data_IF_035328365828
#
_entry.id   IF_035328365828
#
_cell.length_a   1.000
_cell.length_b   1.000
_cell.length_c   1.000
_cell.angle_alpha   90.00
_cell.angle_beta   90.00
_cell.angle_gamma   90.00
#
_symmetry.space_group_name_H-M   'P 1'
#
loop_
_entity.id
_entity.type
_entity.pdbx_description
1 polymer ?
#
# COMPACT_ATOMS: atom_id res chain seq x y z
N UNK A 1 -17.02 4.02 -1.82
CA UNK A 1 -16.77 2.45 -2.32
C UNK A 1 -16.20 1.88 -0.88
N UNK A 2 -16.34 0.23 -0.87
CA UNK A 2 -15.99 -0.45 -0.02
C UNK A 2 -14.93 -1.30 -0.81
N UNK A 3 -13.71 -1.52 0.43
CA UNK A 3 -13.04 -2.27 -1.16
C UNK A 3 -12.34 -3.14 0.17
N UNK A 4 -11.81 -4.73 -0.35
CA UNK A 4 -11.59 -5.52 0.36
C UNK A 4 -9.83 -6.08 -0.41
N UNK A 5 -8.94 -6.70 -0.08
CA UNK A 5 -7.71 -7.31 -0.20
C UNK A 5 -8.07 -8.34 -1.94
N UNK A 6 -9.29 -8.24 -2.01
CA UNK A 6 -9.97 -9.37 -3.54
C UNK A 6 -9.44 -8.07 -4.21
N UNK A 7 -9.99 -6.60 -4.35
CA UNK A 7 -10.54 -6.00 -5.13
C UNK A 7 -9.25 -4.83 -5.33
N UNK A 8 -8.11 -5.41 -4.62
CA UNK A 8 -7.03 -4.37 -4.98
C UNK A 8 -6.67 -4.13 -6.26
N UNK A 9 -6.87 -5.01 -7.51
CA UNK A 9 -6.04 -5.05 -8.26
C UNK A 9 -6.94 -3.82 -9.13
N UNK A 10 -7.99 -3.40 -8.61
CA UNK A 10 -8.90 -2.40 -9.56
C UNK A 10 -8.10 -0.68 -8.87
N UNK A 11 -7.16 -1.20 -8.03
CA UNK A 11 -6.48 0.82 -7.22
C UNK A 11 -5.26 0.60 -8.11
N UNK A 12 -4.74 1.97 -8.13
CA UNK A 12 -4.14 2.59 -9.13
C UNK A 12 -3.46 3.42 -7.49
N UNK A 13 -1.92 2.36 -7.37
CA UNK A 13 -0.94 3.18 -6.25
C UNK A 13 -0.32 4.12 -7.21
N UNK A 14 0.47 5.26 -6.01
CA UNK A 14 0.30 5.14 -4.81
C UNK A 14 -0.91 5.50 -4.67
N UNK A 15 -1.68 5.30 -2.75
CA UNK A 15 -2.67 5.80 -2.47
C UNK A 15 -2.20 6.66 -1.79
N UNK A 16 -3.15 7.77 -0.65
CA UNK A 16 -2.89 8.46 0.41
C UNK A 16 -4.32 8.17 1.41
N UNK A 17 -3.50 8.05 2.36
CA UNK A 17 -4.21 7.91 3.47
C UNK A 17 -4.97 9.42 3.97
N UNK A 18 -6.52 9.12 4.40
CA UNK A 18 -7.52 10.65 4.44
C UNK A 18 -7.99 10.83 5.89
N UNK A 19 -8.57 11.78 5.91
CA UNK A 19 -9.69 11.71 7.18
C UNK A 19 -11.14 10.99 6.26
N UNK A 20 -11.74 10.25 7.56
CA UNK A 20 -13.15 9.47 7.47
C UNK A 20 -13.84 11.25 7.20
N UNK A 21 -14.30 11.98 6.28
CA UNK A 21 -14.97 13.11 6.39
C UNK A 21 -15.93 13.00 5.06
N UNK A 22 -16.67 13.87 5.19
CA UNK A 22 -17.89 14.69 3.54
C UNK A 22 -16.88 15.20 2.88
N UNK A 23 -16.99 14.10 1.95
CA UNK A 23 -16.44 14.17 0.49
C UNK A 23 -17.44 14.56 -0.64
N UNK A 24 -17.32 15.78 -1.72
CA UNK A 24 -18.17 15.55 -2.19
C UNK A 24 -18.03 16.20 -3.77
N UNK A 25 -18.15 15.56 -5.37
CA UNK A 25 -17.43 16.10 -5.84
C UNK A 25 -18.72 17.45 -6.96
N UNK A 26 -17.79 18.63 -7.40
CA UNK A 26 -18.65 19.69 -7.83
C UNK A 26 -17.85 20.40 -9.00
N UNK A 27 -17.99 20.35 -10.15
CA UNK A 27 -17.41 21.05 -11.34
C UNK A 27 -15.74 20.35 -11.77
N UNK A 28 -16.05 19.13 -11.48
CA UNK A 28 -14.73 18.19 -11.66
C UNK A 28 -13.68 18.41 -10.47
N UNK A 29 -14.21 19.25 -9.41
CA UNK A 29 -13.02 19.65 -8.45
C UNK A 29 -13.87 18.36 -7.06
N UNK A 30 -12.91 17.42 -6.49
CA UNK A 30 -13.53 16.52 -5.58
C UNK A 30 -12.54 17.46 -4.15
N UNK A 31 -13.67 17.63 -3.41
CA UNK A 31 -13.82 18.30 -1.92
C UNK A 31 -13.44 16.90 -0.96
N UNK A 32 -13.09 16.99 -0.02
CA UNK A 32 -13.03 16.89 1.55
C UNK A 32 -12.45 17.78 2.66
N UNK A 33 -13.35 17.92 3.09
CA UNK A 33 -13.61 18.59 4.49
C UNK A 33 -13.58 20.37 4.18
N UNK A 34 -14.11 20.54 2.63
CA UNK A 34 -14.51 21.70 2.05
C UNK A 34 -12.95 22.76 1.43
N UNK A 35 -11.82 21.30 1.53
CA UNK A 35 -10.48 21.86 0.69
C UNK A 35 -10.66 20.89 -0.42
N UNK A 36 -9.96 21.18 -1.46
CA UNK A 36 -9.35 20.56 -2.58
C UNK A 36 -8.58 19.11 -2.85
N UNK A 37 -9.54 18.15 -2.83
CA UNK A 37 -8.30 16.52 -2.45
C UNK A 37 -8.20 16.13 -3.80
N UNK A 38 -8.91 16.56 -5.07
CA UNK A 38 -8.58 16.24 -6.29
C UNK A 38 -8.77 17.45 -7.64
N UNK A 39 -8.10 17.96 -8.54
CA UNK A 39 -9.12 18.73 -9.69
C UNK A 39 -8.52 17.96 -10.90
N UNK A 40 -9.52 17.62 -11.15
CA UNK A 40 -10.07 16.27 -12.09
C UNK A 40 -10.26 17.51 -14.05
N UNK A 41 -10.18 18.53 -13.58
CA UNK A 41 -10.53 19.53 -14.78
C UNK A 41 -8.66 19.45 -15.31
N UNK A 42 -7.35 19.57 -14.52
CA UNK A 42 -6.31 19.61 -15.05
C UNK A 42 -5.91 18.10 -15.91
N UNK A 43 -5.21 18.41 -16.58
CA UNK A 43 -3.96 17.34 -17.23
C UNK A 43 -3.35 16.74 -16.33
N UNK A 44 -3.84 15.75 -16.41
CA UNK A 44 -2.67 14.38 -16.44
C UNK A 44 -3.50 13.01 -16.06
N UNK A 45 -2.09 11.80 -15.88
CA UNK A 45 -2.78 10.75 -15.74
C UNK A 45 -3.02 9.77 -14.04
N UNK A 46 -2.29 10.78 -13.35
CA UNK A 46 -2.47 10.81 -11.59
C UNK A 46 -2.63 12.01 -11.12
N UNK A 47 -3.17 11.80 -10.05
CA UNK A 47 -4.03 12.35 -8.86
C UNK A 47 -2.70 13.45 -8.66
N UNK A 48 -1.49 13.18 -8.74
CA UNK A 48 -0.36 13.62 -8.19
C UNK A 48 0.37 14.98 -9.19
N UNK A 49 -0.38 14.34 -10.68
CA UNK A 49 0.28 15.23 -11.75
C UNK A 49 -1.06 16.19 -12.00
N UNK A 50 -1.80 15.87 -11.03
CA UNK A 50 -3.21 17.31 -11.36
C UNK A 50 -3.18 18.74 -10.63
N UNK A 51 -2.73 17.85 -8.87
CA UNK A 51 -2.46 18.79 -8.11
C UNK A 51 -1.11 19.68 -8.30
N UNK A 52 -0.21 19.16 -9.13
CA UNK A 52 0.95 20.17 -9.16
C UNK A 52 0.71 21.05 -10.17
N UNK A 53 -0.68 20.75 -11.36
CA UNK A 53 -0.95 22.30 -11.84
C UNK A 53 -2.16 23.14 -12.05
N UNK A 54 -2.72 22.36 -10.53
CA UNK A 54 -4.09 22.95 -10.23
C UNK A 54 -3.82 24.61 -10.11
N UNK A 55 -4.57 25.78 -10.17
CA UNK A 55 -4.35 27.08 -9.84
C UNK A 55 -4.90 27.20 -7.96
N UNK A 56 -5.64 26.24 -7.69
CA UNK A 56 -5.99 26.32 -6.42
C UNK A 56 -4.98 26.05 -5.37
N UNK A 57 -5.17 27.03 -4.41
CA UNK A 57 -4.28 27.30 -3.44
C UNK A 57 -5.36 26.36 -2.01
N UNK A 58 -6.03 26.42 -2.04
CA UNK A 58 -6.93 25.52 -0.73
C UNK A 58 -7.09 23.88 -1.37
N UNK A 59 -5.64 23.11 -1.03
CA UNK A 59 -5.59 21.91 -1.32
C UNK A 59 -5.70 21.38 0.31
N UNK A 60 -6.18 20.38 0.18
CA UNK A 60 -6.17 19.19 0.89
C UNK A 60 -5.00 18.07 1.21
N UNK A 61 -4.17 18.66 2.53
CA UNK A 61 -2.77 17.90 2.72
C UNK A 61 -2.72 16.62 2.61
N UNK A 62 -1.89 15.81 1.93
CA UNK A 62 -1.75 14.57 1.23
C UNK A 62 -0.13 13.65 2.08
N UNK A 63 -0.68 13.65 3.19
CA UNK A 63 0.39 13.52 4.07
C UNK A 63 1.43 12.16 4.04
N UNK A 64 0.59 11.09 3.85
CA UNK A 64 0.82 9.50 4.08
C UNK A 64 0.35 9.37 3.03
N UNK A 65 1.38 8.88 2.02
CA UNK A 65 1.36 8.01 0.82
C UNK A 65 1.67 6.54 1.18
N UNK A 66 0.95 5.56 0.62
CA UNK A 66 1.08 4.00 0.24
C UNK A 66 1.41 3.59 -0.71
N UNK A 67 2.65 2.40 -0.84
CA UNK A 67 2.90 1.97 -2.37
C UNK A 67 2.27 1.11 -2.48
N UNK A 68 1.83 0.32 -1.50
CA UNK A 68 1.22 -1.25 -1.73
C UNK A 68 0.25 -1.71 -1.13
N UNK A 69 -0.32 -2.70 -1.23
CA UNK A 69 -1.05 -3.35 -0.04
C UNK A 69 -0.80 -3.42 1.54
N UNK A 70 0.16 -3.62 1.32
CA UNK A 70 1.27 -3.97 2.55
C UNK A 70 0.92 -2.88 3.48
N UNK A 71 0.83 -1.72 2.23
CA UNK A 71 0.95 -0.49 3.23
C UNK A 71 -0.37 -0.19 4.05
N UNK A 72 -1.45 -0.52 3.44
CA UNK A 72 -2.93 0.37 3.45
C UNK A 72 -3.26 -0.71 4.87
N UNK A 73 -2.88 -2.56 4.44
CA UNK A 73 -3.22 -3.46 5.96
C UNK A 73 -2.25 -2.94 6.84
N UNK A 74 -1.25 -2.03 7.21
CA UNK A 74 -0.11 -1.32 8.37
C UNK A 74 -1.20 -0.52 8.82
N UNK A 75 -1.78 0.28 7.92
CA UNK A 75 -1.91 1.86 8.20
C UNK A 75 -3.47 1.54 8.84
N UNK A 76 -3.65 2.26 10.06
CA UNK A 76 -4.11 2.35 11.56
C UNK A 76 -5.82 3.60 10.28
N UNK A 77 -5.59 4.30 8.92
CA UNK A 77 -6.73 5.04 8.56
C UNK A 77 -7.29 3.62 7.51
N UNK A 78 -8.58 3.92 7.02
CA UNK A 78 -9.71 2.86 6.84
C UNK A 78 -10.09 3.35 5.36
N UNK A 79 -10.05 5.00 4.86
CA UNK A 79 -10.22 5.77 4.06
C UNK A 79 -9.16 6.05 3.20
N UNK A 80 -8.81 5.81 1.65
CA UNK A 80 -7.84 6.48 0.84
C UNK A 80 -8.36 7.38 -0.44
N UNK A 81 -7.57 7.73 -0.96
CA UNK A 81 -7.51 8.27 -2.55
C UNK A 81 -6.27 7.44 -3.23
N UNK A 82 -6.95 6.63 -4.20
CA UNK A 82 -6.26 6.51 -5.07
C UNK A 82 -5.26 7.63 -6.33
N UNK A 83 -4.76 7.01 -7.30
CA UNK A 83 -3.87 7.78 -7.97
C UNK A 83 -4.61 8.36 -9.12
N UNK A 84 -5.72 7.65 -9.63
CA UNK A 84 -6.89 7.82 -10.66
C UNK A 84 -7.86 9.00 -10.14
N UNK A 85 -7.77 9.15 -8.23
CA UNK A 85 -8.70 10.24 -7.98
C UNK A 85 -9.66 9.56 -7.34
N UNK A 86 -9.80 8.28 -7.32
CA UNK A 86 -11.10 7.62 -6.66
C UNK A 86 -10.92 6.75 -5.37
N UNK A 87 -11.86 7.88 -4.31
CA UNK A 87 -11.91 7.30 -2.62
C UNK A 87 -12.62 6.41 -2.66
N UNK A 88 -11.85 5.20 -1.94
CA UNK A 88 -12.51 3.63 -1.02
C UNK A 88 -12.51 3.68 0.13
N UNK A 89 -12.99 3.08 0.81
CA UNK A 89 -12.79 2.50 2.50
C UNK A 89 -12.30 1.54 2.39
N UNK A 90 -10.95 0.32 2.67
CA UNK A 90 -10.62 -0.43 2.94
C UNK A 90 -10.99 -1.19 3.98
N UNK A 91 -11.52 -2.45 4.10
CA UNK A 91 -12.16 -3.13 4.94
C UNK A 91 -11.23 -4.83 5.42
N UNK A 92 -10.98 -4.95 6.59
CA UNK A 92 -10.42 -5.79 6.64
C UNK A 92 -11.08 -7.19 6.76
N UNK A 93 -11.14 -7.95 6.17
CA UNK A 93 -12.11 -9.34 6.15
C UNK A 93 -11.92 -10.88 6.80
N UNK A 94 -10.22 -11.47 6.72
CA UNK A 94 -10.13 -12.10 7.30
C UNK A 94 -8.84 -12.66 7.56
N UNK A 95 -8.68 -13.23 8.35
CA UNK A 95 -6.93 -13.47 9.23
C UNK A 95 -6.32 -14.57 8.95
N UNK A 96 -5.09 -14.20 8.39
CA UNK A 96 -4.31 -14.97 7.93
C UNK A 96 -3.15 -15.14 8.67
N UNK A 97 -2.22 -16.36 8.38
CA UNK A 97 -1.37 -16.78 9.22
C UNK A 97 -0.15 -15.84 8.79
N UNK A 98 0.95 -15.45 9.83
CA UNK A 98 2.24 -14.46 9.11
C UNK A 98 2.99 -15.43 10.14
N UNK A 99 3.85 -16.24 8.89
CA UNK A 99 5.32 -17.12 9.16
C UNK A 99 6.49 -16.01 8.93
N UNK A 100 7.70 -16.85 10.01
CA UNK A 100 8.63 -16.19 9.51
C UNK A 100 9.44 -17.21 8.86
N UNK A 101 10.42 -16.74 7.99
CA UNK A 101 11.35 -17.77 7.21
C UNK A 101 12.71 -17.02 7.23
N UNK A 102 13.82 -17.26 7.15
CA UNK A 102 14.90 -17.07 6.73
C UNK A 102 15.46 -16.84 5.30
N UNK A 103 15.83 -15.70 5.30
CA UNK A 103 16.50 -14.88 3.97
C UNK A 103 17.83 -15.91 3.97
N UNK A 104 17.63 -16.58 2.41
CA UNK A 104 18.57 -17.59 2.42
C UNK A 104 19.59 -16.93 0.98
N UNK A 105 19.15 -15.88 -0.03
CA UNK A 105 19.97 -15.26 -0.62
C UNK A 105 19.32 -13.56 -0.92
N UNK A 106 20.21 -12.46 -0.62
CA UNK A 106 19.58 -11.04 -1.24
C UNK A 106 20.97 -10.91 -2.60
N UNK A 107 19.97 -10.95 -3.69
CA UNK A 107 20.59 -10.28 -4.98
C UNK A 107 20.12 -9.03 -5.22
N UNK A 108 21.34 -8.43 -5.36
CA UNK A 108 20.79 -7.24 -5.59
C UNK A 108 21.02 -7.00 -7.13
N UNK A 109 19.83 -6.57 -7.82
CA UNK A 109 20.02 -6.09 -8.92
C UNK A 109 19.70 -4.53 -9.34
N UNK A 110 20.09 -3.99 -10.24
CA UNK A 110 20.38 -2.66 -11.15
C UNK A 110 19.36 -1.93 -10.37
N UNK A 111 18.00 -2.18 -10.60
CA UNK A 111 17.01 -1.28 -9.99
C UNK A 111 15.99 -1.88 -8.49
N UNK A 112 16.18 -3.08 -8.26
CA UNK A 112 15.88 -3.74 -7.22
C UNK A 112 16.72 -5.04 -6.67
N UNK A 113 15.80 -5.36 -5.38
CA UNK A 113 16.95 -6.08 -4.96
C UNK A 113 15.55 -7.89 -5.18
N UNK A 114 16.28 -8.89 -5.18
CA UNK A 114 15.61 -10.40 -5.38
C UNK A 114 16.01 -10.79 -3.67
N UNK A 115 15.11 -11.40 -2.96
CA UNK A 115 15.18 -12.06 -2.18
C UNK A 115 14.89 -13.92 -2.27
N UNK A 116 15.88 -14.68 -1.84
CA UNK A 116 15.51 -15.81 -1.87
C UNK A 116 15.08 -15.94 -0.47
N UNK A 117 13.85 -16.96 -0.46
CA UNK A 117 13.65 -16.99 0.75
C UNK A 117 13.23 -19.08 1.30
N UNK A 118 13.95 -19.27 2.30
CA UNK A 118 13.59 -20.73 2.85
C UNK A 118 12.31 -21.18 2.25
N UNK A 119 12.34 -22.56 2.11
CA UNK A 119 10.75 -23.03 1.48
C UNK A 119 9.60 -22.42 0.89
N UNK A 120 10.87 -21.42 0.15
CA UNK A 120 9.81 -20.46 -0.91
C UNK A 120 10.68 -20.51 -2.45
N UNK A 121 9.73 -21.36 -3.16
CA UNK A 121 10.14 -21.70 -4.46
C UNK A 121 10.33 -20.25 -5.37
N UNK A 122 9.01 -19.19 -4.85
CA UNK A 122 9.36 -17.84 -5.69
C UNK A 122 9.78 -16.82 -5.02
N UNK A 123 10.99 -15.84 -5.59
CA UNK A 123 11.63 -15.24 -4.66
C UNK A 123 10.59 -13.54 -4.97
N UNK A 124 10.94 -12.59 -3.79
CA UNK A 124 10.20 -12.15 -3.38
C UNK A 124 10.97 -10.70 -4.39
N UNK A 125 10.71 -9.47 -4.84
CA UNK A 125 11.37 -8.72 -5.06
C UNK A 125 10.78 -6.91 -4.75
N UNK A 126 12.18 -6.52 -4.15
CA UNK A 126 12.18 -5.40 -3.29
C UNK A 126 12.35 -4.37 -3.75
N UNK A 127 12.26 -2.82 -3.60
CA UNK A 127 12.94 -2.08 -3.97
C UNK A 127 14.24 -1.71 -3.90
N UNK A 128 14.51 -2.13 -2.11
CA UNK A 128 16.18 -1.76 -1.91
C UNK A 128 16.12 -2.65 -0.89
N UNK A 129 17.37 -3.44 -0.80
CA UNK A 129 17.82 -4.45 0.24
C UNK A 129 17.64 -4.40 1.69
N UNK A 130 17.17 -5.24 2.13
CA UNK A 130 17.22 -5.22 3.86
C UNK A 130 18.58 -5.08 4.33
N UNK A 131 18.54 -4.58 5.51
CA UNK A 131 19.81 -4.18 6.13
C UNK A 131 20.58 -5.73 6.69
N UNK A 132 21.44 -5.50 6.82
CA UNK A 132 22.34 -6.98 6.94
C UNK A 132 22.31 -7.71 8.26
N UNK A 133 21.74 -7.46 9.26
CA UNK A 133 21.22 -7.40 10.30
C UNK A 133 20.02 -8.26 10.19
N UNK A 134 19.01 -7.94 9.56
CA UNK A 134 17.76 -8.84 8.77
C UNK A 134 18.05 -9.97 7.94
N UNK A 135 18.04 -11.52 9.02
CA UNK A 135 17.69 -12.51 8.69
C UNK A 135 16.56 -13.19 7.64
N UNK A 136 15.68 -13.14 8.73
CA UNK A 136 14.08 -12.96 8.64
C UNK A 136 13.07 -12.32 7.67
N UNK A 137 11.65 -12.87 7.12
CA UNK A 137 11.26 -12.36 6.41
C UNK A 137 9.88 -12.76 7.19
N UNK A 138 8.95 -12.07 7.53
CA UNK A 138 7.15 -12.38 7.65
C UNK A 138 7.07 -12.20 6.37
N UNK A 139 6.11 -13.54 6.03
CA UNK A 139 5.40 -14.03 4.86
C UNK A 139 3.77 -13.87 5.48
N UNK A 140 2.87 -13.38 4.50
CA UNK A 140 1.48 -13.67 5.22
C UNK A 140 1.28 -15.47 4.11
N UNK A 141 0.63 -15.68 4.29
CA UNK A 141 0.20 -17.06 4.10
C UNK A 141 -1.53 -16.74 3.75
N UNK A 142 -2.31 -16.79 2.09
CA UNK A 142 -3.31 -17.52 1.65
C UNK A 142 -3.68 -19.07 1.74
N UNK A 143 -4.31 -19.63 2.93
CA UNK A 143 -4.04 -20.91 2.83
C UNK A 143 -2.51 -21.46 2.83
N UNK A 144 -2.31 -22.42 2.07
CA UNK A 144 -1.06 -22.82 2.22
C UNK A 144 0.32 -21.91 1.75
N UNK A 145 -0.49 -21.38 0.68
CA UNK A 145 0.57 -20.77 -0.34
C UNK A 145 0.66 -19.31 0.37
N UNK A 146 2.90 -18.73 0.66
CA UNK A 146 3.19 -17.76 0.80
C UNK A 146 2.30 -16.40 -0.03
N UNK A 147 2.11 -15.58 0.14
CA UNK A 147 1.23 -14.75 -0.71
C UNK A 147 2.15 -13.14 -0.73
N UNK A 148 2.55 -12.88 0.46
CA UNK A 148 2.65 -11.46 0.17
C UNK A 148 4.00 -11.15 1.76
N UNK A 149 5.40 -10.47 1.17
CA UNK A 149 5.91 -9.88 2.16
C UNK A 149 5.72 -8.85 3.21
N UNK A 150 5.31 -9.53 3.99
CA UNK A 150 4.87 -8.34 5.39
C UNK A 150 5.81 -7.37 6.12
N UNK A 151 6.97 -8.26 6.68
CA UNK A 151 7.67 -7.43 7.59
C UNK A 151 9.01 -7.88 7.58
N UNK A 152 10.11 -7.90 7.92
CA UNK A 152 11.28 -8.08 8.26
C UNK A 152 11.42 -8.46 9.57
N UNK A 153 12.38 -9.10 9.99
CA UNK A 153 12.81 -9.21 11.58
C UNK A 153 14.80 -9.87 11.70
N UNK A 154 15.44 -9.22 12.39
CA UNK A 154 16.46 -9.81 12.97
C UNK A 154 16.46 -11.55 13.50
N UNK A 155 15.70 -11.41 14.23
CA UNK A 155 15.59 -12.82 14.22
C UNK A 155 14.25 -13.33 14.11
N UNK A 156 13.80 -15.20 14.34
CA UNK A 156 12.85 -15.61 14.09
C UNK A 156 11.68 -15.53 15.28
N UNK A 157 10.84 -14.74 14.80
CA UNK A 157 9.57 -14.23 15.31
C UNK A 157 8.78 -16.02 15.55
N UNK A 158 7.76 -15.68 16.34
CA UNK A 158 6.53 -16.20 16.66
C UNK A 158 5.88 -16.26 15.67
N UNK A 159 4.71 -17.12 14.92
CA UNK A 159 3.66 -17.66 14.13
C UNK A 159 2.56 -16.37 14.97
N UNK A 160 1.95 -15.43 13.77
CA UNK A 160 0.56 -14.57 14.31
C UNK A 160 -0.23 -15.21 13.17
N UNK A 161 -1.17 -14.17 13.92
CA UNK A 161 -2.26 -13.93 12.35
C UNK A 161 -2.06 -11.99 12.18
N UNK A 162 -2.59 -11.83 11.16
CA UNK A 162 -3.01 -10.42 10.52
C UNK A 162 -4.11 -10.70 9.84
N UNK A 163 -4.99 -9.53 10.68
CA UNK A 163 -6.08 -9.04 9.40
C UNK A 163 -6.14 -8.37 8.11
N UNK A 164 -6.54 -9.32 7.03
CA UNK A 164 -6.02 -8.05 5.81
C UNK A 164 -7.35 -8.60 5.07
#
# INVERSE_FOLDING_TARGET
MALTYKDIGMVRFPVYAVSSGDWYGQDGLLFLENKILDDKNMKGTSLGMRRLQTPHKNLYPLRHQLDNLRGIIKSSKKTFIDSNGAIFNYIKTEFLSLKYYKIEKVEKLKKVTRLRIERVKKPFIVPRPPAPEIQYVGLLHYGIRPWMLYEYSETKLKDTRRKV
#
